data_IF_836962252812
#
_entry.id   IF_836962252812
#
_cell.length_a   1.000
_cell.length_b   1.000
_cell.length_c   1.000
_cell.angle_alpha   90.00
_cell.angle_beta   90.00
_cell.angle_gamma   90.00
#
_symmetry.space_group_name_H-M   'P 1'
#
loop_
_entity.id
_entity.type
_entity.pdbx_description
1 polymer ?
#
# COMPACT_ATOMS: atom_id res chain seq x y z
N UNK A 1 31.57 10.44 -3.15
CA UNK A 1 29.91 10.13 -3.38
C UNK A 1 29.27 11.21 -2.59
N UNK A 2 28.55 12.18 -2.84
CA UNK A 2 28.09 13.48 -2.33
C UNK A 2 28.00 13.15 -1.48
N UNK A 3 27.84 13.10 0.25
CA UNK A 3 27.46 13.07 1.73
C UNK A 3 26.14 13.96 1.81
N UNK A 4 26.00 14.87 1.12
CA UNK A 4 24.48 15.57 1.23
C UNK A 4 23.44 15.19 0.80
N UNK A 5 23.92 14.31 -0.40
CA UNK A 5 22.55 13.84 -1.34
C UNK A 5 21.86 12.48 -0.53
N UNK A 6 23.05 11.42 -0.35
CA UNK A 6 22.54 10.39 0.80
C UNK A 6 21.89 11.04 2.24
N UNK A 7 22.24 11.72 2.46
CA UNK A 7 21.54 12.39 3.86
C UNK A 7 20.29 12.75 3.97
N UNK A 8 20.21 13.33 2.56
CA UNK A 8 18.78 13.63 2.33
C UNK A 8 17.60 12.76 1.88
N UNK A 9 17.85 11.63 1.14
CA UNK A 9 17.63 10.76 0.68
C UNK A 9 17.02 9.82 2.26
N UNK A 10 17.91 9.71 3.07
CA UNK A 10 18.01 8.46 4.57
C UNK A 10 16.54 9.77 5.20
N UNK A 11 17.01 10.81 5.60
CA UNK A 11 15.67 11.76 6.13
C UNK A 11 14.44 11.79 5.78
N UNK A 12 14.34 12.37 3.80
CA UNK A 12 12.84 11.37 3.58
C UNK A 12 12.82 9.93 4.01
N UNK A 13 13.74 8.93 3.47
CA UNK A 13 13.25 7.65 4.00
C UNK A 13 12.41 7.42 5.04
N UNK A 14 13.19 7.95 6.40
CA UNK A 14 12.81 8.03 7.72
C UNK A 14 11.61 8.36 7.79
N UNK A 15 11.63 9.98 7.53
CA UNK A 15 9.84 10.66 7.47
C UNK A 15 9.37 9.46 6.63
N UNK A 16 9.03 9.34 5.88
CA UNK A 16 8.07 7.97 4.66
C UNK A 16 7.83 6.64 5.71
N UNK A 17 8.93 6.23 6.52
CA UNK A 17 8.62 5.69 7.26
C UNK A 17 7.82 5.54 8.36
N UNK A 18 7.76 6.52 8.66
CA UNK A 18 7.09 7.33 9.99
C UNK A 18 5.77 7.23 9.60
N UNK A 19 5.47 8.24 8.69
CA UNK A 19 4.23 8.34 8.20
C UNK A 19 3.73 6.54 7.85
N UNK A 20 4.07 5.84 7.05
CA UNK A 20 3.76 4.49 7.11
C UNK A 20 3.33 3.64 8.32
N UNK A 21 4.13 3.84 9.23
CA UNK A 21 3.93 2.93 10.38
C UNK A 21 2.13 4.22 11.49
N UNK A 22 2.30 5.47 11.31
CA UNK A 22 1.03 5.93 11.76
C UNK A 22 -0.43 5.89 11.36
N UNK A 23 -0.18 5.92 9.65
CA UNK A 23 -0.97 4.79 9.02
C UNK A 23 -1.67 3.31 9.10
N UNK A 24 -0.53 2.45 9.55
CA UNK A 24 -1.07 1.24 9.98
C UNK A 24 -1.40 1.41 10.78
N UNK A 25 -0.85 2.07 12.21
CA UNK A 25 -1.23 2.00 13.79
C UNK A 25 -2.99 3.01 13.94
N UNK A 26 -2.82 3.82 12.89
CA UNK A 26 -4.75 4.40 12.53
C UNK A 26 -5.44 2.83 11.99
N UNK A 27 -4.88 1.96 10.83
CA UNK A 27 -5.94 1.49 10.53
C UNK A 27 -6.46 0.40 11.49
N UNK A 28 -5.40 -0.13 11.93
CA UNK A 28 -5.51 -1.01 13.09
C UNK A 28 -6.24 -0.72 14.22
N UNK A 29 -6.33 0.58 14.92
CA UNK A 29 -7.28 1.33 15.65
C UNK A 29 -8.23 1.66 15.60
N UNK A 30 -8.63 1.79 13.97
CA UNK A 30 -10.12 2.36 13.53
C UNK A 30 -10.93 0.79 13.36
N UNK A 31 -10.04 -0.19 13.08
CA UNK A 31 -10.29 -2.05 12.80
C UNK A 31 -10.87 -2.15 14.39
N UNK A 32 -10.41 -2.20 15.15
CA UNK A 32 -10.15 -2.46 16.70
C UNK A 32 -11.85 -1.81 16.90
N UNK A 33 -11.51 -0.69 16.69
CA UNK A 33 -13.21 0.21 17.16
C UNK A 33 -14.54 -0.58 16.86
N UNK A 34 -14.31 -1.23 15.23
CA UNK A 34 -15.34 -1.08 14.15
C UNK A 34 -15.92 -2.75 14.66
N UNK A 35 -14.83 -3.16 15.06
CA UNK A 35 -15.14 -4.68 15.89
C UNK A 35 -15.09 -5.12 17.30
N UNK A 36 -15.21 -4.07 18.04
CA UNK A 36 -15.59 -3.91 19.30
C UNK A 36 -16.58 -3.02 20.05
N UNK A 37 -16.73 -2.06 19.51
CA UNK A 37 -17.45 -0.63 20.12
C UNK A 37 -19.12 -1.56 20.06
N UNK A 38 -19.69 -0.73 20.07
CA UNK A 38 -21.42 -1.26 20.79
C UNK A 38 -21.77 0.66 20.16
N UNK A 39 -21.90 1.14 18.86
CA UNK A 39 -22.68 2.20 17.88
C UNK A 39 -23.06 2.26 16.72
N UNK A 40 -23.15 3.55 16.25
CA UNK A 40 -23.01 3.63 14.66
C UNK A 40 -21.74 3.74 14.40
N UNK A 41 -21.24 2.52 13.34
CA UNK A 41 -19.91 2.43 12.93
C UNK A 41 -19.56 1.13 13.20
N UNK A 42 -20.59 0.23 13.78
CA UNK A 42 -19.95 -1.21 14.28
C UNK A 42 -20.20 -2.19 13.04
N UNK A 43 -19.76 -2.99 12.42
CA UNK A 43 -20.02 -4.42 11.44
C UNK A 43 -21.28 -4.70 12.32
N UNK A 44 -22.43 -5.21 11.63
CA UNK A 44 -23.09 -5.77 11.80
C UNK A 44 -23.02 -6.97 10.87
N UNK A 45 -22.95 -8.12 11.09
CA UNK A 45 -23.23 -9.40 10.69
C UNK A 45 -24.00 -9.90 10.40
N UNK A 46 -24.37 -9.95 8.92
CA UNK A 46 -25.58 -10.51 8.58
C UNK A 46 -25.05 -12.03 7.61
N UNK A 47 -26.13 -12.95 7.78
CA UNK A 47 -25.55 -14.51 7.82
C UNK A 47 -25.45 -14.72 6.43
N UNK A 48 -26.34 -13.60 5.66
CA UNK A 48 -26.47 -13.84 4.06
C UNK A 48 -25.63 -13.63 3.28
N UNK A 49 -24.52 -12.24 4.03
CA UNK A 49 -23.73 -11.24 3.51
C UNK A 49 -22.04 -11.64 4.05
N UNK A 50 -22.13 -12.16 5.19
CA UNK A 50 -20.88 -12.58 6.15
C UNK A 50 -19.61 -12.87 5.74
N UNK A 51 -20.07 -13.68 4.04
CA UNK A 51 -18.35 -13.86 3.65
C UNK A 51 -18.22 -12.83 3.04
N UNK A 52 -18.95 -12.32 2.67
CA UNK A 52 -18.08 -10.58 1.64
C UNK A 52 -18.07 -9.40 2.74
N UNK A 53 -18.77 -9.21 3.89
CA UNK A 53 -18.70 -8.51 4.88
C UNK A 53 -17.17 -8.72 5.29
N UNK A 54 -16.80 -10.23 5.65
CA UNK A 54 -15.46 -10.46 6.38
C UNK A 54 -14.52 -10.70 5.46
N UNK A 55 -14.90 -10.51 4.15
CA UNK A 55 -13.56 -10.74 2.98
C UNK A 55 -13.50 -9.22 3.14
N UNK A 56 -14.54 -7.91 2.68
CA UNK A 56 -14.16 -6.88 2.97
C UNK A 56 -13.30 -6.07 4.29
N UNK A 57 -13.55 -6.64 5.23
CA UNK A 57 -12.98 -5.93 6.46
C UNK A 57 -11.75 -6.49 6.88
N UNK A 58 -11.41 -7.45 6.25
CA UNK A 58 -10.23 -8.92 6.53
C UNK A 58 -9.35 -8.38 5.33
N UNK A 59 -9.74 -7.85 4.14
CA UNK A 59 -9.10 -8.01 2.91
C UNK A 59 -8.58 -6.39 3.35
N UNK A 60 -9.30 -5.33 3.42
CA UNK A 60 -9.19 -3.58 3.95
C UNK A 60 -7.62 -3.83 5.03
N UNK A 61 -7.83 -4.75 6.03
CA UNK A 61 -6.77 -4.50 7.63
C UNK A 61 -5.85 -5.06 6.48
N UNK A 62 -5.64 -6.58 6.28
CA UNK A 62 -4.65 -7.16 5.43
C UNK A 62 -3.59 -6.55 4.11
N UNK A 63 -4.14 -5.79 3.68
CA UNK A 63 -4.16 -5.23 2.34
C UNK A 63 -3.54 -3.87 2.24
N UNK A 64 -4.35 -3.14 2.90
CA UNK A 64 -3.85 -2.11 3.52
C UNK A 64 -2.08 -1.77 4.15
N UNK A 65 -2.34 -2.61 5.84
CA UNK A 65 -1.14 -3.04 6.24
C UNK A 65 -0.04 -3.35 5.28
N UNK A 66 -0.16 -4.04 4.34
CA UNK A 66 0.82 -4.86 3.43
C UNK A 66 1.56 -3.73 2.71
N UNK A 67 0.52 -2.97 2.20
CA UNK A 67 0.96 -1.76 1.32
C UNK A 67 2.10 -1.16 2.15
N UNK A 68 1.66 -0.45 3.32
CA UNK A 68 2.23 -0.13 3.87
C UNK A 68 3.64 -0.28 4.40
N UNK A 69 3.77 -1.77 4.99
CA UNK A 69 5.02 -2.45 4.61
C UNK A 69 5.79 -2.75 3.53
N UNK A 70 5.02 -2.97 2.56
CA UNK A 70 5.71 -2.88 1.02
C UNK A 70 6.32 -1.48 0.87
N UNK A 71 5.44 -0.14 0.87
CA UNK A 71 6.18 1.16 0.99
C UNK A 71 7.66 1.30 1.61
N UNK A 72 7.82 0.63 3.31
CA UNK A 72 9.10 0.60 3.86
C UNK A 72 9.94 0.18 3.34
N UNK A 73 9.54 -1.64 2.97
CA UNK A 73 10.32 -2.39 2.32
C UNK A 73 11.20 -1.99 0.81
N UNK A 74 10.52 -1.27 0.47
CA UNK A 74 10.95 -0.68 -1.10
C UNK A 74 11.80 0.54 -0.56
N UNK A 75 11.65 1.27 0.35
CA UNK A 75 12.61 2.61 0.50
C UNK A 75 13.83 2.23 1.43
N UNK A 76 13.53 1.15 2.33
CA UNK A 76 14.54 0.76 2.90
C UNK A 76 15.87 -0.37 1.74
N UNK A 77 15.46 -1.37 0.80
CA UNK A 77 15.69 -1.35 0.17
C UNK A 77 16.90 -0.69 -0.92
N UNK A 78 16.33 0.53 -1.34
CA UNK A 78 16.50 1.43 -2.26
C UNK A 78 17.86 2.28 -1.49
N UNK A 79 17.48 2.34 -0.04
CA UNK A 79 18.70 2.94 0.89
C UNK A 79 19.85 2.45 0.79
N UNK A 80 19.61 1.26 1.31
CA UNK A 80 20.65 -0.04 1.32
C UNK A 80 21.61 0.34 -0.46
N UNK A 81 20.38 -0.04 -1.34
CA UNK A 81 21.46 -0.13 -2.94
C UNK A 81 22.14 0.68 -2.92
N UNK A 82 21.82 2.21 -2.52
CA UNK A 82 22.43 3.10 -2.84
C UNK A 82 23.85 3.13 -2.20
N UNK A 83 23.70 2.74 -0.57
CA UNK A 83 25.28 2.66 0.03
C UNK A 83 25.96 1.41 -0.99
N UNK A 84 25.36 0.57 -1.21
CA UNK A 84 25.95 -0.86 -2.16
C UNK A 84 26.32 0.24 -3.83
N UNK A 85 26.03 1.69 -3.88
CA UNK A 85 26.95 1.99 -5.68
C UNK A 85 25.26 1.61 -6.25
N UNK A 86 24.62 1.05 -6.37
CA UNK A 86 23.39 0.25 -6.72
C UNK A 86 22.42 1.47 -6.78
N UNK A 87 21.98 2.00 -8.00
CA UNK A 87 20.73 2.85 -8.43
C UNK A 87 19.35 2.32 -8.42
N UNK A 88 19.28 1.23 -8.67
CA UNK A 88 18.16 0.82 -9.30
C UNK A 88 18.04 -0.68 -9.07
N UNK A 89 17.99 -1.17 -7.69
CA UNK A 89 17.91 -2.86 -7.26
C UNK A 89 16.68 -4.01 -8.09
N UNK A 90 16.80 -4.21 -9.02
CA UNK A 90 15.86 -5.42 -9.61
C UNK A 90 14.62 -5.78 -8.51
N UNK A 91 15.19 -6.38 -7.44
CA UNK A 91 14.17 -6.73 -6.36
C UNK A 91 12.88 -6.00 -6.52
N UNK A 92 13.04 -4.58 -6.11
CA UNK A 92 12.01 -3.29 -5.87
C UNK A 92 10.88 -3.67 -7.27
N UNK A 93 11.45 -3.54 -7.96
CA UNK A 93 10.78 -3.86 -9.51
C UNK A 93 9.35 -4.91 -9.13
N UNK A 94 9.42 -6.23 -8.11
CA UNK A 94 8.85 -6.70 -8.16
C UNK A 94 7.36 -6.41 -7.13
N UNK A 95 8.22 -5.61 -5.98
CA UNK A 95 7.57 -4.95 -4.39
C UNK A 95 6.77 -3.84 -5.08
N UNK A 96 7.01 -3.13 -6.07
CA UNK A 96 5.99 -2.31 -6.73
C UNK A 96 5.06 -2.85 -7.44
N UNK A 97 5.20 -3.90 -8.15
CA UNK A 97 3.91 -4.73 -8.49
C UNK A 97 2.74 -4.42 -7.45
N UNK A 98 3.41 -5.60 -6.34
CA UNK A 98 2.48 -5.73 -5.21
C UNK A 98 2.27 -4.66 -4.39
N UNK A 99 2.67 -3.69 -4.51
CA UNK A 99 2.44 -2.33 -3.79
C UNK A 99 1.42 -1.37 -4.83
N UNK A 100 1.33 -1.97 -5.75
CA UNK A 100 0.06 -1.71 -6.49
C UNK A 100 -1.79 -2.71 -6.21
N UNK A 101 -0.92 -3.62 -6.59
CA UNK A 101 -1.97 -4.78 -6.48
C UNK A 101 -2.53 -4.82 -4.95
N UNK A 102 -1.60 -4.60 -3.89
CA UNK A 102 -2.24 -4.17 -2.45
C UNK A 102 -3.08 -2.83 -2.14
N UNK A 103 -2.57 -2.10 -2.83
CA UNK A 103 -3.24 -0.09 -2.99
C UNK A 103 -4.75 -1.05 -3.83
N UNK A 104 -5.05 -1.28 -4.69
CA UNK A 104 -5.95 -1.43 -5.60
C UNK A 104 -6.42 -2.42 -4.39
N UNK A 105 -6.92 -3.56 -3.58
CA UNK A 105 -7.46 -4.50 -3.69
C UNK A 105 -8.04 -3.80 -1.71
N UNK A 106 -6.78 -2.90 -0.89
CA UNK A 106 -7.22 -2.31 0.08
C UNK A 106 -7.82 -1.25 -0.13
N UNK A 107 -7.97 -0.25 -1.19
CA UNK A 107 -8.71 0.90 -1.19
C UNK A 107 -10.12 0.45 -1.79
N UNK A 108 -10.21 -0.92 -2.83
CA UNK A 108 -11.21 -1.41 -2.84
C UNK A 108 -11.98 -1.65 -1.58
N UNK A 109 -11.35 -2.76 -0.95
CA UNK A 109 -12.28 -2.89 0.79
C UNK A 109 -12.51 -1.68 1.38
N UNK A 110 -11.99 -0.46 1.33
CA UNK A 110 -11.90 0.62 2.24
C UNK A 110 -13.30 1.26 1.19
N UNK A 111 -13.17 1.38 -0.38
CA UNK A 111 -14.75 1.92 -0.48
C UNK A 111 -15.97 1.44 -0.09
N UNK A 112 -15.88 0.06 -0.24
CA UNK A 112 -17.07 -0.72 0.23
C UNK A 112 -16.98 -0.59 2.13
N UNK A 113 -16.77 -0.41 2.68
CA UNK A 113 -16.70 -0.99 4.29
C UNK A 113 -17.83 -0.34 4.48
N UNK A 114 -18.41 0.46 4.19
CA UNK A 114 -19.98 0.91 4.20
C UNK A 114 -20.65 -0.15 4.46
N UNK A 115 -20.58 -1.49 3.15
CA UNK A 115 -21.56 -2.40 2.76
C UNK A 115 -21.31 -3.10 4.36
N UNK A 116 -20.06 -3.35 5.10
CA UNK A 116 -19.94 -4.12 6.31
C UNK A 116 -20.51 -3.35 7.25
N UNK A 117 -20.44 -2.13 7.29
CA UNK A 117 -21.06 -1.36 8.60
C UNK A 117 -22.13 -1.38 8.70
N UNK A 118 -23.24 -1.36 8.47
CA UNK A 118 -25.03 -1.11 8.31
C UNK A 118 -24.81 0.16 7.26
N UNK A 119 -25.31 0.09 6.52
CA UNK A 119 -26.28 0.83 5.61
C UNK A 119 -27.07 0.16 4.10
N UNK A 120 -28.17 0.24 4.13
CA UNK A 120 -28.91 -0.38 2.84
C UNK A 120 -28.99 -1.59 2.11
N UNK A 121 -29.86 -1.79 2.37
CA UNK A 121 -30.50 -3.30 1.74
C UNK A 121 -30.00 -3.47 0.74
N UNK A 122 -29.45 -2.72 -0.34
CA UNK A 122 -28.61 -2.92 -1.50
C UNK A 122 -27.23 -2.61 -2.35
N UNK A 123 -26.32 -3.00 -0.97
CA UNK A 123 -24.70 -2.41 -0.60
C UNK A 123 -24.24 -2.94 -1.91
N UNK A 124 -24.44 -1.84 -2.81
CA UNK A 124 -23.50 -2.22 -4.26
C UNK A 124 -22.46 -2.02 -4.10
N UNK A 125 -21.76 -2.97 -4.72
CA UNK A 125 -20.22 -2.93 -4.63
C UNK A 125 -19.59 -2.24 -5.48
N UNK A 126 -19.24 -0.99 -5.05
CA UNK A 126 -18.57 0.54 -5.65
C UNK A 126 -17.29 0.05 -6.15
N UNK A 127 -17.20 0.38 -7.41
CA UNK A 127 -15.70 0.75 -7.81
C UNK A 127 -15.68 1.83 -8.26
N UNK A 128 -14.24 2.75 -7.26
CA UNK A 128 -14.25 3.95 -7.57
C UNK A 128 -13.10 4.35 -8.83
N UNK A 129 -13.49 4.99 -9.78
CA UNK A 129 -12.65 5.36 -10.84
C UNK A 129 -11.16 5.85 -10.59
N UNK A 130 -11.18 6.62 -9.20
CA UNK A 130 -9.96 7.06 -8.56
C UNK A 130 -8.74 6.12 -7.89
N UNK A 131 -9.53 4.94 -6.97
CA UNK A 131 -8.88 3.58 -6.96
C UNK A 131 -8.20 3.32 -8.01
N UNK A 132 -9.09 3.04 -9.46
CA UNK A 132 -8.46 2.52 -10.38
C UNK A 132 -7.60 3.04 -11.11
N UNK A 133 -7.20 4.31 -10.67
CA UNK A 133 -6.46 5.23 -11.65
C UNK A 133 -5.27 5.49 -10.95
N UNK A 134 -5.35 5.94 -9.38
CA UNK A 134 -4.22 5.23 -8.52
C UNK A 134 -3.53 4.38 -8.99
N UNK A 135 -4.20 3.08 -8.67
CA UNK A 135 -3.54 1.59 -9.36
C UNK A 135 -2.93 1.64 -10.44
N UNK A 136 -3.59 1.91 -11.48
CA UNK A 136 -2.89 2.13 -12.82
C UNK A 136 -1.44 2.81 -12.75
N UNK A 137 -1.49 3.89 -12.31
CA UNK A 137 -0.27 5.00 -12.48
C UNK A 137 0.64 4.34 -11.56
N UNK A 138 0.55 3.48 -10.29
CA UNK A 138 1.44 2.64 -9.38
C UNK A 138 2.29 1.62 -10.06
N UNK A 139 1.75 0.94 -11.31
CA UNK A 139 1.47 0.20 -12.53
C UNK A 139 2.48 0.77 -13.41
N UNK A 140 2.28 2.10 -14.08
CA UNK A 140 3.03 2.83 -14.60
C UNK A 140 4.48 3.47 -13.93
N UNK A 141 4.46 3.42 -12.73
CA UNK A 141 5.69 3.67 -11.90
C UNK A 141 6.60 2.39 -11.79
N UNK A 142 5.92 1.34 -12.19
CA UNK A 142 6.27 0.23 -12.07
C UNK A 142 7.61 -0.34 -12.91
N UNK A 143 6.68 0.20 -14.01
CA UNK A 143 7.16 -0.16 -15.75
C UNK A 143 8.39 0.71 -15.95
N UNK A 144 7.58 2.17 -15.53
CA UNK A 144 9.37 2.98 -15.60
C UNK A 144 10.36 2.62 -14.82
N UNK A 145 10.47 1.92 -13.46
CA UNK A 145 11.20 1.59 -12.97
C UNK A 145 12.27 0.30 -13.32
N UNK A 146 11.09 -0.45 -13.91
CA UNK A 146 11.63 -1.99 -14.87
C UNK A 146 12.90 -1.33 -15.61
N UNK A 147 12.07 -0.38 -16.73
CA UNK A 147 12.86 -0.09 -17.61
C UNK A 147 14.62 0.72 -17.29
N UNK A 148 14.08 1.48 -16.15
CA UNK A 148 15.38 2.37 -15.68
C UNK A 148 16.48 1.31 -15.24
N UNK A 149 16.18 0.18 -14.61
CA UNK A 149 16.99 -0.81 -14.03
C UNK A 149 17.56 -1.78 -15.12
N UNK A 150 16.95 -2.13 -16.48
CA UNK A 150 17.08 -2.52 -17.51
C UNK A 150 18.27 -1.70 -18.19
N UNK A 151 17.87 -0.47 -18.50
CA UNK A 151 18.80 0.83 -18.95
C UNK A 151 19.98 0.71 -17.89
N UNK A 152 20.22 0.72 -16.67
CA UNK A 152 20.88 0.51 -16.12
C UNK A 152 22.17 -0.17 -16.19
N UNK A 153 21.37 -1.81 -16.27
CA UNK A 153 22.30 -2.93 -16.25
C UNK A 153 23.00 -3.37 -17.84
N UNK A 154 22.58 -2.47 -18.63
CA UNK A 154 22.94 -2.40 -20.24
C UNK A 154 24.04 -1.35 -20.33
N UNK A 155 23.95 0.01 -19.19
CA UNK A 155 24.77 0.87 -19.47
C UNK A 155 26.24 0.78 -18.23
N UNK A 156 26.32 -0.22 -17.56
CA UNK A 156 27.39 -0.40 -16.34
C UNK A 156 26.91 0.76 -15.81
N UNK A 157 26.03 1.23 -15.37
CA UNK A 157 25.71 2.21 -14.73
C UNK A 157 26.23 2.23 -13.33
N UNK A 158 26.99 1.72 -12.72
CA UNK A 158 27.64 1.40 -11.18
C UNK A 158 28.30 2.38 -11.18
N UNK A 159 28.01 3.39 -10.10
CA UNK A 159 28.73 4.76 -9.63
C UNK A 159 29.95 4.39 -8.98
#
# INVERSE_FOLDING_TARGET
METKGYKGMMGVTIFASLLCIVSIVWILCQSYFISTSSGEGCIVWHDDLYPLQAGIFIGRLVFKTLFYALIMAFLFKQLKAIKDGMLFPRENVKIMYTIAVCYLIGNLCDDNISTALICEDNGAFVINSDTLLYAALLVIFALIYKVAVKVSEENNLTI
#
